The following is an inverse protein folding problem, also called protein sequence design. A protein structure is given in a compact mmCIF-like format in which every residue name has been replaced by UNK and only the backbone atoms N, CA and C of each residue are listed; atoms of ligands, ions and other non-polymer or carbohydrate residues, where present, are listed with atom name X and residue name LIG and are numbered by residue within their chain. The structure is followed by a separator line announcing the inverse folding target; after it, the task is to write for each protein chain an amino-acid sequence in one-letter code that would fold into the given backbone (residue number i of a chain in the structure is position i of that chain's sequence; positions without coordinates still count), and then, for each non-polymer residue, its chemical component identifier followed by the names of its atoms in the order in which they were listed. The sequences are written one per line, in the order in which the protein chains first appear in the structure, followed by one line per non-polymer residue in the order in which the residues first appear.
data_IF_093816354337
#
_entry.id   IF_093816354337
#
_cell.length_a   1.000
_cell.length_b   1.000
_cell.length_c   1.000
_cell.angle_alpha   90.00
_cell.angle_beta   90.00
_cell.angle_gamma   90.00
#
_symmetry.space_group_name_H-M   'P 1'
#
loop_
_entity.id
_entity.type
_entity.pdbx_description
1 polymer ?
#
# COMPACT_ATOMS: atom_id res chain seq x y z
N UNK A 1 16.97 60.86 4.64
CA UNK A 1 15.59 60.39 5.02
C UNK A 1 15.80 59.06 3.71
N UNK A 2 15.72 57.29 3.41
CA UNK A 2 15.85 56.75 5.03
C UNK A 2 16.34 55.85 5.41
N UNK A 3 16.82 55.33 6.14
CA UNK A 3 16.86 53.65 6.60
C UNK A 3 16.17 52.81 6.51
N UNK A 4 16.00 51.42 6.40
CA UNK A 4 15.28 49.97 6.87
C UNK A 4 16.11 49.13 5.87
N UNK A 5 16.82 48.27 6.94
CA UNK A 5 16.98 46.96 7.32
C UNK A 5 16.95 46.06 5.84
N UNK A 6 18.23 45.84 5.28
CA UNK A 6 17.86 44.30 4.75
C UNK A 6 18.68 43.57 5.96
N UNK A 7 17.79 42.96 6.66
CA UNK A 7 18.05 42.06 7.85
C UNK A 7 16.76 41.56 8.17
N UNK A 8 16.02 40.70 7.84
CA UNK A 8 15.04 39.71 7.89
C UNK A 8 13.90 39.33 6.60
N UNK A 9 14.64 39.15 5.94
CA UNK A 9 14.03 38.17 4.77
C UNK A 9 15.07 36.83 4.95
N UNK A 10 14.84 36.44 5.74
CA UNK A 10 15.74 34.62 6.28
C UNK A 10 15.29 33.95 6.91
N UNK A 11 14.20 34.05 7.63
CA UNK A 11 13.68 33.61 9.36
C UNK A 11 12.47 33.03 8.54
N UNK A 12 11.54 33.32 7.45
CA UNK A 12 10.26 32.73 7.16
C UNK A 12 9.70 32.12 6.02
N UNK A 13 11.02 31.15 5.43
CA UNK A 13 10.71 30.56 4.86
C UNK A 13 11.69 28.95 5.73
N UNK A 14 11.34 28.70 6.70
CA UNK A 14 11.50 27.49 7.40
C UNK A 14 9.87 27.41 7.92
N UNK A 15 9.11 27.65 7.57
CA UNK A 15 8.08 26.85 7.60
C UNK A 15 8.07 25.12 7.07
N UNK A 16 8.51 24.50 7.60
CA UNK A 16 8.62 22.73 7.49
C UNK A 16 7.51 22.36 6.63
N UNK A 17 7.43 22.68 5.37
CA UNK A 17 7.02 22.12 4.29
C UNK A 17 6.87 20.39 4.86
N UNK A 18 6.44 20.06 5.13
CA UNK A 18 6.62 18.12 5.03
C UNK A 18 6.47 17.79 4.10
N UNK A 19 7.88 17.68 3.34
CA UNK A 19 8.67 16.91 2.38
C UNK A 19 7.66 15.54 2.53
N UNK A 20 6.09 15.21 1.67
CA UNK A 20 5.88 13.84 1.47
C UNK A 20 6.77 13.36 0.55
N UNK A 21 7.93 12.47 0.91
CA UNK A 21 8.86 11.93 0.85
C UNK A 21 8.24 10.15 0.53
N UNK A 22 8.13 9.62 -0.51
CA UNK A 22 8.44 8.07 -0.72
C UNK A 22 9.52 7.27 -0.02
N UNK A 23 9.12 6.66 1.37
CA UNK A 23 10.25 6.06 1.90
C UNK A 23 10.36 4.91 1.88
N UNK A 24 11.45 4.10 1.33
CA UNK A 24 11.07 2.65 1.30
C UNK A 24 12.19 1.71 1.99
N UNK A 25 11.99 0.69 2.59
CA UNK A 25 13.46 -0.30 3.50
C UNK A 25 13.33 0.69 4.68
N UNK A 26 12.19 1.20 5.54
CA UNK A 26 12.77 1.82 6.82
C UNK A 26 12.58 0.93 7.78
N UNK A 27 13.41 0.68 8.87
CA UNK A 27 12.38 -0.39 9.66
C UNK A 27 11.60 -0.03 10.63
N UNK A 28 10.62 -0.82 10.71
CA UNK A 28 9.95 -0.47 11.75
C UNK A 28 9.04 -1.58 12.97
N UNK A 29 8.15 -1.41 13.27
CA UNK A 29 7.54 -2.54 13.96
C UNK A 29 5.86 -3.61 13.48
N UNK A 30 6.67 -3.30 11.84
CA UNK A 30 6.36 -3.93 10.52
C UNK A 30 5.71 -3.26 9.69
N UNK A 31 5.26 -4.15 8.20
CA UNK A 31 5.16 -4.00 6.86
C UNK A 31 3.42 -4.44 6.51
N UNK A 32 3.26 -3.62 5.83
CA UNK A 32 1.95 -4.00 4.82
C UNK A 32 2.91 -3.96 3.38
N UNK A 33 2.65 -5.70 2.54
CA UNK A 33 2.51 -5.78 1.37
C UNK A 33 1.02 -5.74 0.88
N UNK A 34 0.75 -4.67 -0.09
CA UNK A 34 -1.12 -4.03 -0.11
C UNK A 34 -1.50 -4.68 -1.21
N UNK A 35 -0.80 -5.98 -1.64
CA UNK A 35 -1.02 -7.01 -2.84
C UNK A 35 -0.33 -8.33 -2.97
N UNK A 36 -0.98 -9.05 -3.05
CA UNK A 36 -0.54 -10.38 -2.85
C UNK A 36 -1.41 -11.33 -3.43
N UNK A 37 -0.63 -12.28 -4.70
CA UNK A 37 -1.52 -13.44 -5.39
C UNK A 37 -0.44 -14.62 -5.41
N UNK A 38 -1.46 -15.92 -5.68
CA UNK A 38 -0.35 -16.69 -6.65
C UNK A 38 -1.45 -17.39 -7.61
N UNK A 39 -0.53 -17.51 -8.53
CA UNK A 39 -1.63 -18.26 -9.59
C UNK A 39 -0.64 -20.00 -10.10
N UNK A 40 -0.19 -20.61 -8.44
CA UNK A 40 0.70 -21.77 -8.90
C UNK A 40 2.12 -21.50 -8.33
N UNK A 41 2.93 -22.33 -8.72
CA UNK A 41 4.54 -22.14 -8.21
C UNK A 41 4.82 -21.29 -8.85
N UNK A 42 4.79 -20.78 -10.53
CA UNK A 42 5.48 -20.31 -11.43
C UNK A 42 4.92 -18.83 -11.43
N UNK A 43 3.57 -18.73 -10.62
CA UNK A 43 3.23 -16.91 -10.53
C UNK A 43 3.00 -16.44 -8.90
N UNK A 44 3.90 -15.73 -8.34
CA UNK A 44 3.54 -16.20 -6.85
C UNK A 44 4.52 -14.45 -6.40
N UNK A 45 3.95 -13.93 -5.24
CA UNK A 45 4.38 -12.50 -4.14
C UNK A 45 5.90 -13.70 -3.51
N UNK A 46 6.92 -12.55 -3.45
CA UNK A 46 7.95 -13.27 -2.74
C UNK A 46 8.12 -11.68 -2.11
N UNK A 47 8.64 -11.87 -0.71
CA UNK A 47 9.00 -10.94 0.10
C UNK A 47 10.19 -11.47 0.91
N UNK A 48 11.34 -10.02 0.82
CA UNK A 48 12.18 -10.31 1.80
C UNK A 48 11.99 -10.03 2.88
N UNK A 49 12.33 -10.21 4.00
CA UNK A 49 12.51 -9.45 5.34
C UNK A 49 14.24 -9.54 5.83
N UNK A 50 14.16 -8.25 6.23
CA UNK A 50 15.71 -8.52 7.10
C UNK A 50 15.59 -7.82 8.88
N UNK A 51 15.97 -8.45 9.49
CA UNK A 51 16.27 -7.65 10.95
C UNK A 51 17.32 -7.19 11.46
N UNK A 52 17.32 -5.95 11.77
CA UNK A 52 18.21 -5.00 12.12
C UNK A 52 17.92 -4.35 13.57
N UNK A 53 17.42 -5.35 14.68
CA UNK A 53 16.70 -5.00 15.77
C UNK A 53 18.06 -5.48 17.15
N UNK A 54 19.08 -5.64 16.73
CA UNK A 54 20.29 -5.99 17.48
C UNK A 54 20.01 -7.56 18.61
N UNK A 55 18.29 -7.45 18.73
CA UNK A 55 17.69 -9.11 19.29
C UNK A 55 17.09 -10.03 18.74
N UNK A 56 16.64 -11.13 18.63
CA UNK A 56 15.32 -11.72 18.24
C UNK A 56 14.48 -11.59 18.50
N UNK A 57 13.37 -11.75 17.18
CA UNK A 57 12.20 -11.15 16.93
C UNK A 57 11.21 -12.26 16.17
N UNK A 58 10.11 -12.12 17.08
CA UNK A 58 9.45 -13.12 16.62
C UNK A 58 8.36 -11.84 15.17
N UNK A 59 8.08 -12.35 13.93
CA UNK A 59 7.55 -11.41 12.52
C UNK A 59 6.25 -12.66 12.80
N UNK A 60 5.07 -12.18 13.16
CA UNK A 60 3.66 -12.63 12.58
C UNK A 60 3.37 -12.13 11.35
N UNK A 61 2.60 -13.23 10.44
CA UNK A 61 2.23 -12.37 9.40
C UNK A 61 0.96 -13.16 9.29
N UNK A 62 0.10 -12.43 8.46
CA UNK A 62 -1.62 -12.60 8.12
C UNK A 62 -1.73 -11.99 6.99
N UNK A 63 -2.47 -12.84 6.48
CA UNK A 63 -2.65 -12.63 4.58
C UNK A 63 -4.76 -12.55 4.90
N UNK A 64 -4.99 -11.02 4.50
CA UNK A 64 -6.16 -10.97 4.20
C UNK A 64 -6.89 -11.09 2.86
N UNK A 65 -7.87 -11.40 2.63
CA UNK A 65 -8.60 -11.40 0.85
C UNK A 65 -9.04 -10.08 0.66
N UNK A 66 -9.35 -10.24 -0.47
CA UNK A 66 -9.95 -8.94 -1.12
C UNK A 66 -11.01 -8.57 -0.65
N UNK A 67 -12.01 -9.31 0.32
CA UNK A 67 -13.04 -9.35 1.24
C UNK A 67 -12.68 -8.56 2.81
N UNK A 68 -11.19 -8.34 2.84
CA UNK A 68 -10.78 -8.21 4.32
C UNK A 68 -10.65 -9.15 5.47
N UNK A 69 -10.81 -10.19 4.91
CA UNK A 69 -11.09 -11.46 5.95
C UNK A 69 -9.82 -12.01 6.01
N UNK A 70 -9.82 -12.42 7.04
CA UNK A 70 -8.09 -12.86 7.86
C UNK A 70 -8.57 -14.55 7.31
N UNK A 71 -7.60 -14.70 6.27
CA UNK A 71 -7.59 -16.47 5.89
C UNK A 71 -7.14 -17.14 6.48
N UNK A 72 -5.55 -16.64 6.88
CA UNK A 72 -4.27 -17.86 7.27
C UNK A 72 -3.55 -16.97 7.50
N UNK A 73 -2.57 -17.34 9.25
CA UNK A 73 -1.31 -16.45 9.36
C UNK A 73 -0.56 -17.59 9.67
N UNK A 74 0.49 -17.03 10.33
CA UNK A 74 1.42 -17.51 10.17
C UNK A 74 3.26 -16.86 11.46
N UNK A 75 3.76 -17.32 12.04
CA UNK A 75 5.19 -17.02 12.38
C UNK A 75 6.26 -17.30 12.53
N UNK A 76 7.42 -16.82 12.33
CA UNK A 76 8.76 -16.98 11.97
C UNK A 76 9.84 -15.96 12.76
N UNK A 77 10.93 -16.87 13.70
CA UNK A 77 11.69 -15.97 14.57
C UNK A 77 12.77 -15.24 13.80
N UNK A 78 13.18 -14.40 13.51
CA UNK A 78 14.41 -13.59 13.31
C UNK A 78 15.57 -13.16 14.30
N UNK A 79 16.41 -13.89 13.98
CA UNK A 79 17.62 -13.25 14.82
C UNK A 79 18.07 -11.86 14.43
N UNK A 80 18.88 -11.13 15.04
CA UNK A 80 19.74 -9.93 14.28
C UNK A 80 20.50 -10.94 13.35
N UNK A 81 20.17 -9.47 11.95
CA UNK A 81 20.68 -9.59 11.22
C UNK A 81 20.52 -10.38 10.14
N UNK A 82 19.28 -11.36 10.28
CA UNK A 82 19.00 -11.82 9.74
C UNK A 82 18.07 -11.55 8.66
N UNK A 83 18.08 -12.30 7.00
CA UNK A 83 17.23 -12.42 6.29
C UNK A 83 16.23 -13.61 6.00
N UNK A 84 15.11 -12.98 6.07
CA UNK A 84 14.21 -14.25 6.00
C UNK A 84 13.32 -14.33 4.49
N UNK A 85 13.45 -15.10 3.68
CA UNK A 85 12.40 -14.92 2.65
C UNK A 85 11.07 -15.55 2.95
N UNK A 86 10.26 -15.02 2.31
CA UNK A 86 8.72 -15.79 2.12
C UNK A 86 7.95 -15.55 0.83
N UNK A 87 7.81 -17.20 0.30
CA UNK A 87 7.54 -17.24 -0.36
C UNK A 87 5.91 -17.33 -0.63
N UNK A 88 4.44 -16.62 -1.37
CA UNK A 88 3.70 -16.53 -0.53
C UNK A 88 2.95 -18.05 -0.96
N UNK A 89 3.37 -18.71 -2.30
CA UNK A 89 3.07 -19.97 -3.08
C UNK A 89 3.06 -20.87 -1.70
N UNK A 90 4.69 -21.14 -0.93
CA UNK A 90 4.97 -21.87 -0.28
C UNK A 90 3.84 -21.66 1.72
N UNK A 91 3.81 -20.62 1.74
CA UNK A 91 2.96 -20.28 2.80
C UNK A 91 1.38 -19.95 2.48
N UNK A 92 0.83 -20.08 1.55
CA UNK A 92 -0.91 -19.38 1.45
C UNK A 92 -1.80 -21.08 1.69
N UNK A 93 -1.28 -21.66 1.62
CA UNK A 93 -1.90 -22.89 1.38
C UNK A 93 -2.81 -23.41 0.07
N UNK A 94 -3.62 -24.31 0.26
CA UNK A 94 -4.30 -24.88 -1.35
C UNK A 94 -5.33 -24.12 -1.33
N UNK A 95 -5.80 -23.29 -0.64
CA UNK A 95 -7.52 -22.90 -0.88
C UNK A 95 -7.28 -21.08 -1.48
N UNK A 96 -5.59 -20.54 -1.73
CA UNK A 96 -5.61 -19.38 -1.88
C UNK A 96 -4.87 -18.69 -3.10
N UNK A 97 -5.05 -19.80 -4.36
CA UNK A 97 -4.53 -20.07 -5.93
C UNK A 97 -5.91 -18.82 -6.47
N UNK A 98 -5.24 -17.95 -6.91
CA UNK A 98 -5.67 -17.45 -7.59
C UNK A 98 -6.72 -16.55 -6.77
N UNK A 99 -6.20 -16.17 -5.72
CA UNK A 99 -7.14 -15.16 -4.82
C UNK A 99 -6.11 -14.07 -4.23
N UNK A 100 -6.40 -13.05 -4.66
CA UNK A 100 -5.82 -11.66 -4.44
C UNK A 100 -5.67 -11.30 -2.81
N UNK A 101 -5.01 -10.74 -2.11
CA UNK A 101 -5.28 -9.84 -0.95
C UNK A 101 -4.03 -9.25 -0.49
N UNK A 102 -3.90 -9.01 0.88
CA UNK A 102 -2.68 -8.18 1.21
C UNK A 102 -2.05 -9.09 2.69
N UNK A 103 -0.86 -8.87 2.74
CA UNK A 103 -0.26 -9.48 4.12
C UNK A 103 0.09 -7.93 4.87
N UNK A 104 -0.04 -8.44 6.10
CA UNK A 104 0.52 -7.51 7.35
C UNK A 104 1.93 -8.76 7.64
N UNK A 105 3.07 -8.05 8.15
CA UNK A 105 4.40 -8.55 8.69
C UNK A 105 3.97 -7.60 10.32
N UNK A 106 4.26 -8.32 11.27
CA UNK A 106 3.92 -7.70 12.53
C UNK A 106 5.11 -8.44 13.59
N UNK A 107 5.81 -7.19 14.16
CA UNK A 107 6.78 -7.26 15.25
C UNK A 107 6.19 -8.08 16.12
N UNK A 108 6.76 -8.90 17.15
CA UNK A 108 5.91 -9.59 18.42
C UNK A 108 7.19 -9.30 19.37
N UNK A 109 7.27 -10.12 20.54
CA UNK A 109 8.13 -10.63 21.36
C UNK A 109 9.69 -11.30 20.53
N UNK A 110 9.85 -11.92 21.67
CA UNK A 110 11.39 -12.96 20.82
C UNK A 110 10.88 -14.13 20.44
N UNK A 111 9.45 -14.75 20.94
CA UNK A 111 9.26 -15.83 20.09
C UNK A 111 7.63 -15.99 19.49
N UNK A 112 7.29 -17.03 18.95
CA UNK A 112 6.35 -16.60 18.80
C UNK A 112 5.02 -17.34 19.57
N UNK A 113 5.70 -17.41 20.85
CA UNK A 113 4.37 -17.26 21.94
C UNK A 113 4.11 -15.98 22.40
N UNK A 114 5.00 -15.13 21.88
CA UNK A 114 4.74 -13.29 22.84
C UNK A 114 3.95 -13.02 21.29
N UNK A 115 2.83 -12.97 21.53
CA UNK A 115 1.91 -12.62 20.01
C UNK A 115 1.36 -11.12 20.47
N UNK A 116 2.10 -10.12 21.72
CA UNK A 116 1.45 -8.99 21.67
C UNK A 116 2.38 -8.32 20.35
N UNK A 117 1.52 -6.86 19.46
CA UNK A 117 2.03 -6.15 18.98
C UNK A 117 3.55 -5.53 19.38
N UNK A 118 4.12 -5.11 19.22
CA UNK A 118 5.54 -4.47 19.16
C UNK A 118 5.10 -2.82 19.20
N UNK A 119 5.97 -2.37 20.57
CA UNK A 119 5.93 -1.04 20.75
C UNK A 119 6.23 -0.55 19.65
N UNK A 120 5.42 0.91 19.33
CA UNK A 120 5.98 1.73 17.94
C UNK A 120 7.36 2.46 18.14
N UNK A 121 8.96 2.58 17.83
CA UNK A 121 9.75 3.28 18.51
C UNK A 121 10.60 1.80 18.54
N UNK A 122 10.32 0.62 18.46
CA UNK A 122 11.23 -0.72 18.24
C UNK A 122 11.22 -0.89 16.75
N UNK A 123 12.24 -0.05 16.00
CA UNK A 123 12.41 -0.45 14.69
C UNK A 123 13.35 -1.93 14.34
N UNK A 124 12.62 -2.51 14.12
CA UNK A 124 13.19 -3.75 14.03
C UNK A 124 13.55 -4.62 12.76
N UNK A 125 12.36 -4.46 11.67
CA UNK A 125 11.95 -5.02 10.53
C UNK A 125 11.99 -4.02 9.08
N UNK A 126 12.78 -4.60 8.22
CA UNK A 126 12.07 -3.90 6.35
C UNK A 126 11.92 -4.65 5.93
N UNK A 127 11.23 -4.55 4.96
CA UNK A 127 10.82 -5.54 3.69
C UNK A 127 11.02 -4.86 2.06
N UNK A 128 11.30 -5.90 1.43
CA UNK A 128 10.93 -5.71 0.19
C UNK A 128 10.23 -6.63 -0.44
N UNK A 129 9.38 -6.60 -1.75
CA UNK A 129 8.15 -7.51 -2.43
C UNK A 129 8.67 -7.38 -3.68
N UNK A 130 8.03 -8.59 -4.66
CA UNK A 130 8.04 -8.81 -5.33
C UNK A 130 6.99 -9.87 -6.34
N UNK A 131 6.33 -9.51 -7.23
CA UNK A 131 5.30 -10.38 -7.92
C UNK A 131 6.31 -10.68 -9.15
N UNK A 132 6.79 -12.56 -8.88
CA UNK A 132 7.29 -13.62 -9.38
C UNK A 132 6.81 -14.47 -10.36
N UNK A 133 6.96 -14.00 -11.82
CA UNK A 133 6.08 -14.94 -12.70
C UNK A 133 7.84 -15.39 -13.66
N UNK A 134 7.83 -16.80 -13.49
CA UNK A 134 8.54 -17.72 -14.24
C UNK A 134 8.45 -18.26 -15.66
N UNK A 135 6.90 -18.51 -15.42
CA UNK A 135 6.16 -18.54 -16.86
C UNK A 135 6.50 -17.60 -18.19
N UNK A 136 6.24 -16.58 -17.71
CA UNK A 136 6.40 -15.21 -18.17
C UNK A 136 8.10 -14.46 -18.45
N UNK A 137 8.78 -15.16 -17.90
CA UNK A 137 10.44 -14.55 -17.39
C UNK A 137 10.07 -13.09 -16.88
N UNK A 138 9.03 -12.89 -16.11
CA UNK A 138 9.29 -11.50 -15.28
C UNK A 138 8.65 -11.32 -14.41
N UNK A 139 9.63 -10.31 -13.59
CA UNK A 139 9.43 -9.91 -12.22
C UNK A 139 9.58 -7.97 -12.05
N UNK A 140 7.98 -8.25 -11.38
CA UNK A 140 7.72 -6.60 -10.94
C UNK A 140 7.69 -6.34 -9.49
N UNK A 141 8.25 -5.72 -9.25
CA UNK A 141 8.71 -4.66 -7.96
C UNK A 141 6.84 -4.58 -7.15
N UNK A 142 6.85 -5.27 -5.80
CA UNK A 142 5.54 -4.97 -5.26
C UNK A 142 5.81 -4.31 -4.24
N UNK A 143 5.02 -3.01 -4.25
CA UNK A 143 5.22 -1.77 -3.09
C UNK A 143 5.25 -2.51 -1.67
N UNK A 144 6.15 -2.34 -1.34
CA UNK A 144 6.08 -2.45 1.00
C UNK A 144 5.85 -1.32 1.37
N UNK A 145 4.26 -0.92 2.14
CA UNK A 145 4.11 0.07 2.80
C UNK A 145 4.77 -0.13 4.09
N UNK A 146 5.93 0.99 4.78
CA UNK A 146 6.52 1.13 5.36
C UNK A 146 5.87 1.19 7.15
N UNK A 147 5.99 0.71 8.02
CA UNK A 147 5.20 1.30 9.06
C UNK A 147 5.71 2.53 9.91
N UNK A 148 5.75 3.14 11.01
CA UNK A 148 5.25 2.07 12.05
C UNK A 148 3.76 1.36 12.12
N UNK A 149 3.30 0.50 12.21
CA UNK A 149 1.94 0.16 12.61
C UNK A 149 1.42 0.27 13.82
N UNK A 150 0.32 0.91 13.49
CA UNK A 150 -0.61 1.59 14.32
C UNK A 150 -1.76 0.62 14.86
N UNK A 151 -2.16 -0.16 15.91
CA UNK A 151 -2.96 -0.98 16.09
C UNK A 151 -4.04 -0.63 16.46
N UNK A 152 -5.50 -0.61 16.40
CA UNK A 152 -6.73 -0.72 17.80
C UNK A 152 -6.25 -1.09 18.90
N UNK A 153 -6.39 -0.33 20.07
CA UNK A 153 -6.14 -0.33 21.39
C UNK A 153 -6.15 -1.65 22.25
N UNK A 154 -7.47 -2.48 21.82
CA UNK A 154 -7.70 -3.65 22.02
C UNK A 154 -6.99 -4.93 21.29
N UNK A 155 -6.52 -4.30 20.42
CA UNK A 155 -4.98 -5.77 19.66
C UNK A 155 -3.95 -5.89 20.20
N UNK A 156 -4.36 -6.93 20.97
CA UNK A 156 -3.35 -7.56 21.73
C UNK A 156 -2.69 -8.94 21.43
N UNK A 157 -3.39 -9.59 20.48
CA UNK A 157 -2.93 -10.76 19.69
C UNK A 157 -2.55 -10.94 17.95
N UNK A 158 -1.77 -10.64 17.76
CA UNK A 158 -1.37 -11.07 16.14
C UNK A 158 -1.74 -12.44 15.61
N UNK A 159 -2.07 -12.97 16.12
CA UNK A 159 -2.86 -14.86 15.51
C UNK A 159 -4.22 -14.42 15.10
N UNK A 160 -4.77 -13.29 15.74
CA UNK A 160 -6.14 -13.26 15.37
C UNK A 160 -6.90 -11.34 14.71
N UNK A 161 -5.74 -10.73 14.32
CA UNK A 161 -5.98 -9.73 13.88
C UNK A 161 -7.19 -10.03 12.64
N UNK A 162 -8.11 -8.78 12.62
CA UNK A 162 -9.16 -8.95 11.67
C UNK A 162 -9.37 -7.21 10.73
N UNK A 163 -10.00 -6.95 9.97
CA UNK A 163 -9.85 -5.62 9.32
C UNK A 163 -9.69 -4.77 10.08
N UNK A 164 -10.70 -4.24 11.45
CA UNK A 164 -10.31 -3.34 12.14
C UNK A 164 -9.22 -3.31 13.11
N UNK A 165 -8.09 -4.15 12.87
CA UNK A 165 -6.76 -4.28 13.88
C UNK A 165 -6.04 -3.50 13.71
N UNK A 166 -5.84 -2.95 12.56
CA UNK A 166 -4.86 -2.10 11.92
C UNK A 166 -5.20 -0.80 11.47
N UNK A 167 -4.99 0.32 12.30
CA UNK A 167 -5.65 1.47 12.14
C UNK A 167 -4.77 2.54 11.35
N UNK A 168 -3.66 2.14 11.29
CA UNK A 168 -2.34 3.35 10.69
C UNK A 168 -1.11 2.61 10.25
N UNK A 169 -0.70 2.96 9.09
CA UNK A 169 0.46 2.40 8.42
C UNK A 169 1.14 3.66 7.96
N UNK A 170 2.30 4.21 8.71
CA UNK A 170 2.89 5.55 8.39
C UNK A 170 3.42 6.13 7.04
N UNK A 171 3.69 4.67 6.18
CA UNK A 171 4.43 5.02 4.69
C UNK A 171 3.06 5.40 4.04
N UNK A 172 1.97 4.68 4.79
CA UNK A 172 0.79 5.49 3.47
C UNK A 172 0.01 6.66 3.95
N UNK A 173 -0.33 7.58 2.95
CA UNK A 173 -1.44 8.59 2.85
C UNK A 173 -2.08 8.70 3.87
N UNK A 174 -2.52 9.59 4.71
CA UNK A 174 -3.21 9.77 6.05
C UNK A 174 -4.65 10.26 5.51
N UNK A 175 -5.37 9.88 5.91
CA UNK A 175 -7.36 10.55 5.60
C UNK A 175 -7.67 11.43 6.99
N UNK A 176 -8.17 12.34 6.59
CA UNK A 176 -8.71 13.39 7.75
C UNK A 176 -10.25 13.17 7.57
N UNK A 177 -11.25 12.45 8.16
CA UNK A 177 -12.50 12.20 7.83
C UNK A 177 -13.43 13.61 8.11
N UNK A 178 -12.66 14.86 9.20
CA UNK A 178 -13.29 16.12 9.27
C UNK A 178 -13.09 17.58 8.81
N UNK A 179 -12.33 16.85 7.42
CA UNK A 179 -12.20 18.11 6.48
C UNK A 179 -11.55 17.64 5.03
N UNK A 180 -12.89 17.97 4.25
CA UNK A 180 -12.64 17.43 3.16
C UNK A 180 -11.46 17.75 1.66
N UNK A 181 -11.13 19.10 2.52
CA UNK A 181 -10.01 20.03 1.97
C UNK A 181 -8.57 19.58 2.20
N UNK A 182 -8.14 18.45 3.62
CA UNK A 182 -7.30 17.85 3.94
C UNK A 182 -6.81 16.28 3.82
N UNK A 183 -7.52 15.89 2.93
CA UNK A 183 -7.67 14.25 2.86
C UNK A 183 -6.81 13.95 1.60
N UNK A 184 -5.78 12.67 1.83
CA UNK A 184 -5.42 12.62 0.69
C UNK A 184 -5.84 12.30 -1.18
N UNK A 185 -5.41 12.98 -1.70
CA UNK A 185 -5.79 13.11 -2.99
C UNK A 185 -4.62 12.19 -3.85
N UNK A 186 -5.02 11.04 -4.69
CA UNK A 186 -4.24 10.23 -5.91
C UNK A 186 -4.42 10.57 -6.83
N UNK A 187 -3.13 10.71 -7.64
CA UNK A 187 -3.56 10.64 -9.16
C UNK A 187 -2.95 9.62 -9.15
N UNK A 188 -3.42 8.59 -10.18
CA UNK A 188 -3.38 7.06 -10.32
C UNK A 188 -2.97 7.26 -12.32
N UNK A 189 -1.91 6.62 -12.28
CA UNK A 189 -1.31 6.35 -13.74
C UNK A 189 -1.99 5.24 -14.74
N UNK A 190 -3.15 5.31 -15.45
CA UNK A 190 -3.64 4.43 -16.58
C UNK A 190 -2.11 4.40 -17.74
N UNK A 191 -2.20 3.16 -18.53
CA UNK A 191 -1.79 3.41 -19.93
C UNK A 191 -2.42 1.90 -20.01
N UNK A 192 -3.13 2.38 -21.46
CA UNK A 192 -3.61 1.33 -22.22
C UNK A 192 -3.60 1.23 -23.51
N UNK A 193 -3.27 2.13 -24.18
CA UNK A 193 -2.04 2.04 -25.76
C UNK A 193 -1.60 1.09 -26.50
N UNK A 194 -1.65 0.78 -27.31
CA UNK A 194 -0.30 -0.13 -27.85
C UNK A 194 -0.74 -1.79 -27.62
N UNK A 195 -1.99 -1.79 -27.15
CA UNK A 195 -2.01 -3.33 -26.23
C UNK A 195 -1.72 -3.30 -25.16
N UNK A 196 -1.34 -2.52 -24.41
CA UNK A 196 -1.37 -2.37 -22.73
C UNK A 196 -2.71 -2.24 -22.08
N UNK A 197 -2.11 -3.31 -20.72
CA UNK A 197 -2.88 -3.59 -19.99
C UNK A 197 -2.63 -2.65 -18.25
N UNK A 198 -3.80 -1.95 -17.90
CA UNK A 198 -3.04 -1.31 -16.75
C UNK A 198 -3.88 -2.21 -15.68
N UNK A 199 -3.95 -2.38 -14.15
CA UNK A 199 -4.62 -2.22 -13.05
C UNK A 199 -3.82 -1.49 -12.17
N UNK A 200 -5.02 -0.82 -10.92
CA UNK A 200 -4.68 0.01 -9.92
C UNK A 200 -4.78 -0.66 -8.69
N UNK A 201 -4.24 -0.44 -8.47
CA UNK A 201 -4.56 -1.11 -6.46
C UNK A 201 -4.57 -0.12 -5.51
N UNK A 202 -5.57 0.03 -5.11
CA UNK A 202 -6.06 0.84 -3.95
C UNK A 202 -5.72 -0.28 -2.36
N UNK A 203 -5.21 -0.12 -1.49
CA UNK A 203 -5.01 -0.27 -0.23
C UNK A 203 -5.57 0.62 1.16
N UNK A 204 -5.97 -0.12 1.71
CA UNK A 204 -6.33 1.18 3.09
C UNK A 204 -6.73 0.46 3.86
N UNK A 205 -6.59 0.84 5.08
CA UNK A 205 -6.96 0.61 6.82
C UNK A 205 -8.61 0.92 7.08
N UNK A 206 -8.98 1.81 6.39
CA UNK A 206 -10.59 1.74 6.15
C UNK A 206 -11.14 1.76 5.26
N UNK A 207 -12.60 1.39 5.20
CA UNK A 207 -13.22 1.11 3.73
C UNK A 207 -13.54 2.19 2.56
N UNK A 208 -12.36 1.74 1.67
CA UNK A 208 -12.82 2.69 0.68
C UNK A 208 -13.99 1.88 -0.54
N UNK A 209 -14.96 1.59 -0.61
CA UNK A 209 -15.92 0.63 -1.18
C UNK A 209 -16.96 1.71 -1.59
N UNK A 210 -17.33 1.46 -2.32
CA UNK A 210 -18.75 2.30 -3.21
C UNK A 210 -18.32 2.74 -4.24
N UNK A 211 -18.93 4.29 -5.01
CA UNK A 211 -19.14 4.84 -6.05
C UNK A 211 -18.29 5.74 -5.91
N UNK A 212 -17.14 6.34 -7.04
CA UNK A 212 -16.53 7.47 -7.05
C UNK A 212 -16.35 7.95 -7.78
N UNK A 213 -17.03 9.72 -7.95
CA UNK A 213 -17.06 10.39 -8.41
C UNK A 213 -15.71 11.33 -9.33
N UNK A 214 -14.77 10.45 -10.08
CA UNK A 214 -13.32 10.95 -10.22
C UNK A 214 -13.25 12.15 -11.73
N UNK A 215 -12.22 12.50 -11.67
CA UNK A 215 -11.53 13.27 -12.89
C UNK A 215 -10.93 11.91 -13.38
N UNK A 216 -10.79 11.77 -14.82
CA UNK A 216 -9.79 11.01 -15.67
C UNK A 216 -9.36 11.95 -16.86
N UNK A 217 -7.66 12.09 -16.67
CA UNK A 217 -6.90 12.92 -17.53
C UNK A 217 -6.59 12.24 -18.75
N UNK A 218 -6.47 13.29 -19.79
CA UNK A 218 -5.43 12.37 -21.11
C UNK A 218 -3.89 12.70 -20.75
N UNK A 219 -2.84 12.39 -21.54
CA UNK A 219 -1.73 13.03 -22.08
C UNK A 219 -1.44 13.99 -22.56
N UNK A 220 -3.02 14.67 -22.57
CA UNK A 220 -3.06 16.24 -22.91
C UNK A 220 -3.60 16.51 -22.08
N UNK A 221 -4.02 16.33 -20.92
CA UNK A 221 -4.32 17.39 -19.95
C UNK A 221 -5.89 17.52 -20.10
N UNK A 222 -6.68 16.80 -21.07
CA UNK A 222 -8.24 16.83 -21.45
C UNK A 222 -8.98 16.20 -20.05
N UNK A 223 -10.02 16.50 -19.80
CA UNK A 223 -10.44 15.94 -18.26
C UNK A 223 -11.68 15.97 -18.43
N UNK A 224 -12.02 14.34 -18.10
CA UNK A 224 -13.52 14.15 -18.23
C UNK A 224 -13.94 13.45 -16.61
N UNK A 225 -15.32 13.67 -16.24
CA UNK A 225 -15.60 13.70 -14.55
C UNK A 225 -16.49 12.08 -15.31
N UNK A 226 -16.18 10.84 -14.62
CA UNK A 226 -16.90 9.58 -14.38
C UNK A 226 -16.67 8.91 -13.23
N UNK A 227 -17.51 8.22 -12.87
CA UNK A 227 -17.81 7.56 -11.41
C UNK A 227 -16.65 5.91 -12.03
N UNK A 228 -16.33 5.42 -11.47
CA UNK A 228 -15.45 4.11 -11.37
C UNK A 228 -15.92 3.83 -9.49
N UNK A 229 -15.80 2.82 -9.54
CA UNK A 229 -16.14 1.65 -8.09
C UNK A 229 -15.52 1.18 -7.64
N UNK A 230 -15.34 1.21 -6.20
CA UNK A 230 -14.54 0.31 -5.28
C UNK A 230 -14.90 -0.81 -5.08
N UNK A 231 -14.81 -1.93 -5.16
CA UNK A 231 -16.03 -3.23 -4.87
C UNK A 231 -15.77 -3.84 -3.31
N UNK A 232 -14.38 -3.37 -2.41
CA UNK A 232 -14.42 -3.85 -1.63
C UNK A 232 -13.51 -2.86 -0.46
N UNK A 233 -13.63 -3.17 0.49
CA UNK A 233 -13.69 -2.70 1.75
C UNK A 233 -11.76 -1.58 1.90
N UNK A 234 -11.44 -2.67 2.11
CA UNK A 234 -9.60 -2.17 1.89
C UNK A 234 -8.61 -2.46 0.62
N UNK A 235 -9.07 -3.77 0.12
CA UNK A 235 -8.15 -4.00 -1.00
C UNK A 235 -8.92 -3.76 -2.62
N UNK A 236 -8.64 -3.05 -3.12
CA UNK A 236 -9.17 -2.86 -4.52
C UNK A 236 -8.05 -3.54 -5.82
N UNK A 237 -8.19 -4.10 -6.43
CA UNK A 237 -7.79 -4.13 -7.52
C UNK A 237 -8.31 -4.17 -8.98
N UNK A 238 -8.42 -3.57 -9.94
CA UNK A 238 -9.21 -3.28 -10.88
C UNK A 238 -8.68 -2.58 -12.04
N UNK A 239 -9.06 -2.57 -12.98
CA UNK A 239 -8.75 -2.40 -14.41
C UNK A 239 -9.36 -0.95 -15.03
N UNK A 240 -8.86 0.06 -15.61
CA UNK A 240 -9.65 2.01 -15.82
C UNK A 240 -9.99 1.86 -16.98
N UNK A 241 -9.60 0.10 -18.20
CA UNK A 241 -10.25 0.39 -19.21
C UNK A 241 -11.87 0.33 -19.44
N UNK A 242 -12.14 -0.20 -18.86
CA UNK A 242 -14.04 -0.37 -19.12
C UNK A 242 -14.47 0.42 -18.04
N UNK A 243 -14.09 1.61 -17.43
CA UNK A 243 -14.73 2.59 -16.45
C UNK A 243 -16.10 3.14 -17.64
N UNK A 244 -16.83 3.19 -17.24
CA UNK A 244 -17.81 4.20 -18.11
C UNK A 244 -18.62 5.24 -18.03
N UNK A 245 -18.01 6.37 -19.42
CA UNK A 245 -18.06 7.17 -19.74
C UNK A 245 -16.34 7.59 -19.92
N UNK A 246 -15.52 6.96 -19.75
CA UNK A 246 -13.57 7.29 -20.33
C UNK A 246 -13.84 6.99 -21.54
N UNK A 247 -13.86 8.32 -22.35
CA UNK A 247 -13.22 8.62 -23.74
C UNK A 247 -12.93 7.54 -24.13
N UNK A 248 -12.80 7.05 -25.55
CA UNK A 248 -11.92 5.88 -25.82
C UNK A 248 -10.51 6.14 -26.31
N UNK A 249 -10.14 7.58 -26.71
CA UNK A 249 -9.07 8.08 -26.77
C UNK A 249 -8.34 8.51 -25.64
N UNK A 250 -8.55 8.02 -24.47
CA UNK A 250 -8.47 8.51 -23.07
C UNK A 250 -7.09 7.07 -22.63
N UNK A 251 -6.04 6.52 -23.87
CA UNK A 251 -5.39 5.42 -23.35
C UNK A 251 -4.25 5.61 -22.41
N UNK A 252 -3.83 6.63 -22.05
CA UNK A 252 -2.56 7.29 -21.49
C UNK A 252 -3.11 8.66 -20.10
N UNK A 253 -2.89 8.52 -19.17
CA UNK A 253 -2.47 9.19 -18.54
C UNK A 253 -3.10 8.92 -17.25
N UNK A 254 -4.13 9.85 -15.77
CA UNK A 254 -4.29 9.68 -14.48
C UNK A 254 -5.38 9.98 -14.43
N UNK A 255 -6.00 9.36 -13.32
CA UNK A 255 -7.08 9.35 -12.40
C UNK A 255 -6.78 9.99 -11.14
N UNK A 256 -7.30 11.35 -11.12
CA UNK A 256 -7.63 11.93 -9.77
C UNK A 256 -8.50 11.32 -9.11
N UNK A 257 -8.23 10.70 -7.91
CA UNK A 257 -9.04 10.51 -6.83
C UNK A 257 -8.90 10.65 -5.19
N UNK A 258 -10.33 11.35 -4.98
CA UNK A 258 -10.29 11.92 -3.35
C UNK A 258 -11.02 11.18 -2.69
N UNK A 259 -9.40 10.71 -1.64
CA UNK A 259 -9.52 9.98 -0.75
C UNK A 259 -9.61 10.06 0.92
N UNK A 260 -10.14 11.28 0.86
CA UNK A 260 -10.46 12.20 1.94
C UNK A 260 -11.57 11.14 2.72
N UNK A 261 -12.74 10.86 2.05
CA UNK A 261 -13.53 10.09 2.89
C UNK A 261 -13.69 8.86 3.16
N UNK A 262 -12.29 8.18 2.80
CA UNK A 262 -12.17 7.17 3.36
C UNK A 262 -11.94 6.96 4.64
N UNK A 263 -12.91 6.55 5.53
CA UNK A 263 -13.49 6.09 6.99
C UNK A 263 -12.33 5.12 7.26
N UNK A 264 -11.57 4.83 8.49
CA UNK A 264 -10.83 3.95 9.29
C UNK A 264 -12.20 2.87 10.01
N UNK A 265 -12.00 1.88 10.28
CA UNK A 265 -13.33 1.37 10.87
C UNK A 265 -12.92 2.02 12.30
N UNK A 266 -14.60 1.72 13.02
CA UNK A 266 -14.18 2.81 13.92
C UNK A 266 -14.26 4.09 13.90
N UNK A 267 -14.29 4.65 12.94
CA UNK A 267 -14.50 6.38 12.75
C UNK A 267 -12.83 7.28 13.24
N UNK A 268 -11.81 6.08 13.03
CA UNK A 268 -10.56 6.48 13.11
C UNK A 268 -9.63 7.08 11.49
N UNK A 269 -9.01 8.44 11.83
CA UNK A 269 -7.63 8.07 10.57
C UNK A 269 -7.97 6.83 9.80
N UNK A 270 -7.72 6.62 8.55
CA UNK A 270 -7.71 5.77 7.61
C UNK A 270 -6.15 5.95 6.80
N UNK A 271 -5.24 5.12 6.62
CA UNK A 271 -3.70 5.12 5.94
C UNK A 271 -4.54 4.84 4.19
N UNK A 272 -3.81 5.30 3.29
CA UNK A 272 -4.39 4.44 1.80
C UNK A 272 -2.74 4.76 1.24
N UNK A 273 -2.98 3.59 0.33
CA UNK A 273 -1.90 3.62 -0.40
C UNK A 273 -2.44 3.20 -2.02
N UNK A 274 -1.59 3.91 -2.95
CA UNK A 274 -1.76 3.35 -4.23
C UNK A 274 -1.06 3.27 -5.23
N UNK A 275 -0.52 2.42 -6.30
CA UNK A 275 -0.10 2.20 -7.20
C UNK A 275 -0.75 1.69 -8.51
N UNK A 276 -0.03 1.77 -10.02
CA UNK A 276 -0.54 1.29 -10.79
C UNK A 276 0.21 -0.31 -11.60
N UNK A 277 -0.01 -1.09 -12.01
CA UNK A 277 0.62 -2.16 -12.88
C UNK A 277 0.53 -1.85 -13.73
N UNK A 278 1.60 -1.81 -14.46
CA UNK A 278 1.02 -1.89 -16.16
C UNK A 278 2.15 -3.03 -17.06
N UNK A 279 1.28 -3.99 -17.40
CA UNK A 279 1.93 -4.88 -19.09
C UNK A 279 1.92 -3.81 -20.23
N UNK A 280 3.01 -3.89 -20.32
CA UNK A 280 2.83 -3.46 -22.28
C UNK A 280 3.67 -4.19 -23.04
N UNK A 281 3.23 -4.33 -24.61
CA UNK A 281 4.28 -4.77 -25.52
C UNK A 281 5.75 -4.31 -25.60
N UNK A 282 5.46 -2.77 -25.36
CA UNK A 282 6.58 -1.44 -25.31
C UNK A 282 7.64 -1.91 -24.56
N UNK A 283 7.59 -2.45 -23.30
CA UNK A 283 8.31 -2.42 -22.33
C UNK A 283 8.62 -3.48 -22.37
N UNK A 284 8.02 -4.83 -22.86
CA UNK A 284 8.56 -6.08 -22.47
C UNK A 284 8.45 -6.81 -21.66
N UNK A 285 7.94 -6.16 -20.26
CA UNK A 285 7.75 -6.69 -19.01
C UNK A 285 6.63 -6.01 -18.53
N UNK A 286 5.99 -6.17 -17.35
CA UNK A 286 5.28 -5.60 -16.03
C UNK A 286 5.86 -4.74 -15.64
N UNK A 287 5.74 -3.31 -15.44
CA UNK A 287 5.96 -2.30 -14.48
C UNK A 287 5.41 -2.07 -13.38
N UNK A 288 5.99 -1.26 -12.41
CA UNK A 288 4.87 -0.91 -11.23
C UNK A 288 5.20 0.58 -11.22
N UNK A 289 4.03 1.43 -11.00
CA UNK A 289 4.16 3.24 -11.04
C UNK A 289 3.70 3.27 -9.60
N UNK A 290 4.49 3.75 -8.35
CA UNK A 290 3.93 4.66 -7.65
C UNK A 290 2.94 5.42 -7.93
N UNK A 291 1.62 5.70 -7.58
CA UNK A 291 0.65 6.32 -6.89
C UNK A 291 1.51 7.61 -5.88
N UNK A 292 1.41 9.27 -7.05
CA UNK A 292 1.45 10.38 -6.46
C UNK A 292 0.15 10.45 -5.63
N UNK A 293 0.82 11.25 -4.53
CA UNK A 293 -0.57 11.71 -3.39
C UNK A 293 -0.29 13.02 -2.95
N UNK A 294 -1.04 14.09 -2.27
CA UNK A 294 -0.78 15.23 -1.79
C UNK A 294 -1.95 15.20 -0.40
N UNK A 295 -1.82 15.22 0.42
CA UNK A 295 -2.84 16.10 1.40
C UNK A 295 -3.51 17.35 1.64
#
# INVERSE_FOLDING_TARGET
MKKFAMAAVAAAAMTAGVAQAYTAGTFSNGVVVPNVIHNGASDTTAVGLVNQSGTTKAVFWTFFDQDSKHVTDGCFTMTDKDYQPFVWVNEAGGSTAGKRGYLVFSVGGATCAAVAPGVVGDERIAAHAFQVNTAAQDVAYTPVIDGPLTYAAGTTDLTVLGAASLEKVAGAAQTVPVAPEVGAKFSMRYFLDGGAATNIVVWSTGSQKGSHTVNIFDDKQNRKSVNFDLKFEELDWFDPAPIVGRPATFVDGFIDWDAALVAGFGGVNASVFSYSVISAPAFGAVQTVLGFHRN
#
